data_IF_858192083710
#
_entry.id   IF_858192083710
#
_cell.length_a   1.000
_cell.length_b   1.000
_cell.length_c   1.000
_cell.angle_alpha   90.00
_cell.angle_beta   90.00
_cell.angle_gamma   90.00
#
_symmetry.space_group_name_H-M   'P 1'
#
loop_
_entity.id
_entity.type
_entity.pdbx_description
1 polymer ?
#
# COMPACT_ATOMS: atom_id res chain seq x y z
N UNK A 1 -14.71 -48.95 -40.36
CA UNK A 1 -13.81 -49.11 -39.55
C UNK A 1 -13.12 -47.77 -38.91
N UNK A 2 -12.53 -47.07 -39.74
CA UNK A 2 -11.86 -45.56 -39.37
C UNK A 2 -12.75 -44.02 -39.15
N UNK A 3 -13.83 -44.27 -39.67
CA UNK A 3 -15.06 -43.61 -39.67
C UNK A 3 -15.32 -43.21 -37.64
N UNK A 4 -15.26 -44.41 -36.67
CA UNK A 4 -15.04 -44.36 -35.23
C UNK A 4 -13.96 -43.67 -34.71
N UNK A 5 -12.75 -43.99 -35.06
CA UNK A 5 -11.54 -43.74 -34.62
C UNK A 5 -11.74 -42.41 -34.26
N UNK A 6 -11.97 -41.71 -35.31
CA UNK A 6 -11.93 -40.02 -35.82
C UNK A 6 -12.80 -39.18 -34.71
N UNK A 7 -13.86 -39.60 -34.00
CA UNK A 7 -15.13 -39.31 -33.40
C UNK A 7 -14.17 -38.96 -32.05
N UNK A 8 -13.90 -40.19 -31.47
CA UNK A 8 -13.31 -40.23 -30.17
C UNK A 8 -11.46 -39.60 -30.07
N UNK A 9 -10.95 -39.22 -31.32
CA UNK A 9 -9.79 -38.49 -31.18
C UNK A 9 -10.09 -36.77 -30.50
N UNK A 10 -11.54 -35.98 -30.66
CA UNK A 10 -11.39 -35.19 -30.14
C UNK A 10 -12.28 -35.15 -28.63
N UNK A 11 -13.10 -36.15 -28.34
CA UNK A 11 -14.06 -36.37 -27.25
C UNK A 11 -13.05 -35.84 -25.99
N UNK A 12 -11.90 -36.55 -26.00
CA UNK A 12 -10.87 -36.38 -24.78
C UNK A 12 -10.17 -34.92 -24.75
N UNK A 13 -10.25 -34.00 -25.82
CA UNK A 13 -9.58 -32.84 -25.67
C UNK A 13 -11.04 -31.88 -25.16
N UNK A 14 -12.22 -32.19 -25.66
CA UNK A 14 -13.46 -31.41 -25.12
C UNK A 14 -13.92 -31.92 -24.06
N UNK A 15 -13.93 -33.19 -23.78
CA UNK A 15 -14.14 -33.39 -21.84
C UNK A 15 -12.90 -32.63 -21.15
N UNK A 16 -11.61 -32.16 -21.60
CA UNK A 16 -10.59 -31.85 -20.86
C UNK A 16 -10.74 -30.68 -20.67
N UNK A 17 -11.33 -29.70 -21.64
CA UNK A 17 -11.88 -28.34 -22.19
C UNK A 17 -12.72 -28.05 -20.85
N UNK A 18 -13.90 -29.11 -20.88
CA UNK A 18 -14.98 -29.00 -20.41
C UNK A 18 -14.52 -28.78 -18.65
N UNK A 19 -13.86 -29.86 -18.31
CA UNK A 19 -13.82 -30.11 -17.06
C UNK A 19 -12.39 -28.60 -16.79
N UNK A 20 -11.66 -28.34 -17.39
CA UNK A 20 -10.84 -26.80 -17.20
C UNK A 20 -12.00 -25.77 -17.10
N UNK A 21 -12.66 -25.56 -17.69
CA UNK A 21 -14.04 -24.67 -17.71
C UNK A 21 -14.80 -24.27 -16.16
N UNK A 22 -15.18 -25.96 -16.24
CA UNK A 22 -15.92 -25.84 -14.80
C UNK A 22 -15.23 -25.57 -13.87
N UNK A 23 -13.76 -26.21 -13.69
CA UNK A 23 -12.97 -26.08 -12.31
C UNK A 23 -12.40 -24.15 -12.64
N UNK A 24 -12.55 -23.68 -13.64
CA UNK A 24 -12.52 -21.60 -13.57
C UNK A 24 -13.83 -21.21 -12.95
N UNK A 25 -14.68 -21.84 -13.60
CA UNK A 25 -16.53 -21.27 -12.90
C UNK A 25 -16.60 -21.83 -11.24
N UNK A 26 -15.90 -23.15 -10.63
CA UNK A 26 -15.44 -22.95 -9.26
C UNK A 26 -14.90 -22.15 -8.66
N UNK A 27 -13.65 -21.62 -9.25
CA UNK A 27 -12.72 -20.66 -8.85
C UNK A 27 -13.36 -19.16 -8.41
N UNK A 28 -14.15 -18.98 -8.92
CA UNK A 28 -15.21 -17.78 -8.41
C UNK A 28 -15.39 -17.92 -6.36
N UNK A 29 -15.82 -19.23 -6.49
CA UNK A 29 -15.72 -19.67 -5.12
C UNK A 29 -14.98 -20.22 -4.21
N UNK A 30 -13.62 -20.29 -4.90
CA UNK A 30 -12.49 -20.56 -4.10
C UNK A 30 -11.99 -18.62 -3.91
N UNK A 31 -12.60 -18.14 -4.59
CA UNK A 31 -11.83 -16.36 -4.75
C UNK A 31 -12.39 -16.15 -3.12
N UNK A 32 -13.31 -16.75 -2.71
CA UNK A 32 -13.92 -16.23 -1.46
C UNK A 32 -13.08 -16.90 -0.36
N UNK A 33 -12.10 -17.80 -0.17
CA UNK A 33 -11.23 -18.38 0.66
C UNK A 33 -10.34 -17.33 0.43
N UNK A 34 -10.27 -16.15 -0.06
CA UNK A 34 -9.86 -14.94 0.25
C UNK A 34 -9.33 -14.67 1.98
N UNK A 35 -8.22 -14.74 1.87
CA UNK A 35 -7.85 -13.81 3.14
C UNK A 35 -6.58 -14.99 4.20
N UNK A 36 -6.48 -16.17 3.92
CA UNK A 36 -5.93 -16.75 4.35
C UNK A 36 -4.38 -16.86 4.14
N UNK A 37 -4.24 -17.11 3.01
CA UNK A 37 -3.03 -17.08 2.41
C UNK A 37 -2.00 -16.31 2.73
N UNK A 38 -1.79 -14.89 2.97
CA UNK A 38 -0.81 -13.54 3.11
C UNK A 38 -1.88 -13.17 4.44
N UNK A 39 -1.91 -13.04 5.45
CA UNK A 39 -1.61 -11.88 6.63
C UNK A 39 -0.32 -11.54 6.63
N UNK A 40 -0.95 -9.60 6.60
CA UNK A 40 0.17 -9.13 6.77
C UNK A 40 0.06 -9.42 8.39
N UNK A 41 1.72 -9.14 8.75
CA UNK A 41 1.83 -9.32 10.14
C UNK A 41 2.25 -7.85 10.64
N UNK A 42 1.02 -8.17 11.68
CA UNK A 42 0.85 -6.60 12.55
C UNK A 42 1.89 -6.05 13.21
N UNK A 43 2.92 -6.97 13.29
CA UNK A 43 3.98 -6.79 14.06
C UNK A 43 5.39 -5.40 12.83
N UNK A 44 5.09 -5.83 11.58
CA UNK A 44 5.80 -4.82 10.67
C UNK A 44 4.57 -4.42 9.51
N UNK A 45 3.67 -4.51 9.96
CA UNK A 45 2.97 -4.12 8.75
C UNK A 45 1.69 -2.79 9.73
N UNK A 46 0.97 -1.80 9.21
CA UNK A 46 -0.34 -1.00 9.98
C UNK A 46 -1.11 -1.48 9.99
N UNK A 47 -1.55 -2.45 10.24
CA UNK A 47 -2.90 -2.85 9.32
C UNK A 47 -4.50 -2.43 10.33
N UNK A 48 -3.52 -2.34 11.91
CA UNK A 48 -4.37 -1.40 12.34
C UNK A 48 -5.09 -0.35 12.55
N UNK A 49 -4.29 0.42 11.60
CA UNK A 49 -4.36 1.88 11.53
C UNK A 49 -5.04 2.11 9.89
N UNK A 50 -5.00 0.72 9.22
CA UNK A 50 -5.68 0.96 7.72
C UNK A 50 -6.89 1.16 7.51
N UNK A 51 -8.05 0.91 8.61
CA UNK A 51 -9.46 1.57 8.89
C UNK A 51 -9.05 3.23 8.70
N UNK A 52 -8.59 4.04 9.44
CA UNK A 52 -8.41 5.17 9.49
C UNK A 52 -7.91 5.95 8.15
N UNK A 53 -6.72 4.90 7.89
CA UNK A 53 -6.11 5.51 6.70
C UNK A 53 -7.03 5.78 5.38
N UNK A 54 -8.44 4.53 5.26
CA UNK A 54 -9.44 4.37 4.45
C UNK A 54 -10.02 5.42 4.32
N UNK A 55 -10.20 6.01 5.56
CA UNK A 55 -11.46 6.56 5.84
C UNK A 55 -11.29 8.21 5.43
N UNK A 56 -9.89 8.49 6.13
CA UNK A 56 -8.87 9.89 5.88
C UNK A 56 -9.08 10.00 4.39
N UNK A 57 -9.07 8.99 3.09
CA UNK A 57 -8.36 8.60 2.10
C UNK A 57 -9.59 9.51 1.12
N UNK A 58 -11.12 8.86 1.80
CA UNK A 58 -12.33 8.99 0.68
C UNK A 58 -12.88 10.94 1.73
N UNK A 59 -12.05 11.56 2.61
CA UNK A 59 -12.74 12.41 2.89
C UNK A 59 -11.84 13.74 2.07
N UNK A 60 -10.51 13.28 1.40
CA UNK A 60 -9.71 13.91 0.78
C UNK A 60 -9.80 14.00 -0.94
N UNK A 61 -9.42 14.91 -1.37
CA UNK A 61 -9.15 14.47 -3.00
C UNK A 61 -8.28 14.09 -3.28
N UNK A 62 -8.00 12.65 -4.05
CA UNK A 62 -7.64 12.05 -5.24
C UNK A 62 -6.27 12.96 -4.92
N UNK A 63 -5.08 12.26 -5.10
CA UNK A 63 -3.57 12.41 -5.04
C UNK A 63 -2.92 13.80 -4.25
N UNK A 64 -3.90 13.71 -3.20
CA UNK A 64 -3.54 14.49 -1.69
C UNK A 64 -2.14 13.66 -1.64
N UNK A 65 -1.28 14.81 -0.97
CA UNK A 65 0.23 13.72 -0.96
C UNK A 65 0.32 13.47 0.70
N UNK A 66 0.74 12.25 0.98
CA UNK A 66 1.08 11.84 2.52
C UNK A 66 2.43 12.03 2.63
N UNK A 67 3.26 12.29 3.57
CA UNK A 67 4.52 12.05 3.96
C UNK A 67 4.71 10.48 4.52
N UNK A 68 5.55 9.68 4.75
CA UNK A 68 5.67 8.34 4.48
C UNK A 68 6.93 8.06 4.76
N UNK A 69 7.47 6.85 5.74
CA UNK A 69 8.69 6.36 5.90
C UNK A 69 8.94 5.67 4.69
N UNK A 70 9.89 4.91 3.96
CA UNK A 70 10.29 4.07 2.58
C UNK A 70 9.70 2.77 2.39
N UNK A 71 9.35 2.25 3.24
CA UNK A 71 9.19 0.99 3.84
C UNK A 71 7.43 0.97 3.41
N UNK A 72 7.18 1.74 3.87
CA UNK A 72 5.33 2.02 4.18
C UNK A 72 4.95 2.49 2.78
N UNK A 73 5.86 2.96 1.71
CA UNK A 73 5.32 3.38 0.46
C UNK A 73 4.42 2.49 -0.60
N UNK A 74 5.18 1.15 -0.09
CA UNK A 74 4.19 0.16 -0.82
C UNK A 74 2.96 -0.58 -0.75
N UNK A 75 2.65 -0.40 1.13
CA UNK A 75 1.65 -0.44 1.32
C UNK A 75 0.83 0.69 1.28
N UNK A 76 0.85 1.60 1.45
CA UNK A 76 -0.09 2.50 1.30
C UNK A 76 -0.63 2.59 -0.15
N UNK A 77 0.26 2.60 -1.24
CA UNK A 77 0.40 2.12 -2.72
C UNK A 77 -0.93 1.21 -3.20
N UNK A 78 -0.99 0.13 -2.40
CA UNK A 78 -1.96 -0.94 -2.79
C UNK A 78 -2.94 -0.73 -1.77
N UNK A 79 -3.15 -0.13 -0.15
CA UNK A 79 -4.43 -0.13 0.26
C UNK A 79 -4.84 1.14 0.34
N UNK A 80 -4.39 1.99 0.01
CA UNK A 80 -5.11 3.70 -0.24
C UNK A 80 -4.49 4.06 -1.24
N UNK A 81 -4.77 3.57 -2.59
CA UNK A 81 -3.68 4.35 -3.95
C UNK A 81 -4.54 5.77 -4.39
N UNK A 82 -5.25 6.41 -3.57
CA UNK A 82 -5.96 7.66 -3.35
C UNK A 82 -5.32 8.93 -3.47
N UNK A 83 -3.74 8.34 -2.22
CA UNK A 83 -2.90 9.16 -1.63
C UNK A 83 -1.68 8.98 -3.06
N UNK A 84 -0.72 10.26 -2.86
CA UNK A 84 0.68 10.31 -3.31
C UNK A 84 1.16 10.40 -2.22
N UNK A 85 1.77 8.88 -2.59
CA UNK A 85 3.15 8.54 -1.49
C UNK A 85 4.62 10.08 -1.77
N UNK A 86 5.35 10.34 -0.63
CA UNK A 86 6.48 10.85 -0.57
C UNK A 86 7.42 10.01 -1.49
N UNK A 87 7.59 8.71 -1.03
CA UNK A 87 8.56 8.21 -1.09
C UNK A 87 8.56 6.94 -1.20
N UNK A 88 8.91 5.57 -1.50
CA UNK A 88 8.44 4.25 -1.73
C UNK A 88 9.85 3.29 -1.43
N UNK A 89 9.69 2.15 -1.67
CA UNK A 89 10.81 1.17 -2.01
C UNK A 89 11.63 1.09 -3.15
N UNK A 90 10.84 1.22 -4.44
CA UNK A 90 11.72 1.53 -5.74
C UNK A 90 12.78 2.16 -6.07
N UNK A 91 13.52 2.26 -4.89
CA UNK A 91 15.01 3.17 -5.31
C UNK A 91 15.28 3.59 -6.71
N UNK A 92 15.16 2.89 -7.62
CA UNK A 92 15.12 3.38 -8.58
C UNK A 92 14.79 3.93 -9.71
N UNK A 93 13.79 4.85 -9.04
CA UNK A 93 12.72 5.90 -9.75
C UNK A 93 13.25 6.93 -9.14
N UNK A 94 14.41 7.44 -7.62
CA UNK A 94 14.61 8.26 -7.33
C UNK A 94 15.86 8.28 -7.74
N UNK A 95 16.18 9.48 -7.43
CA UNK A 95 17.53 10.08 -7.99
C UNK A 95 18.72 9.62 -6.50
N UNK A 96 20.00 8.99 -6.72
CA UNK A 96 20.59 9.15 -5.84
C UNK A 96 21.11 10.51 -4.52
N UNK A 97 21.31 11.30 -5.18
CA UNK A 97 21.17 11.94 -4.37
C UNK A 97 19.53 13.09 -3.63
N UNK A 98 18.85 12.16 -3.91
CA UNK A 98 16.99 12.32 -3.30
C UNK A 98 17.39 11.45 -2.15
N UNK A 99 17.92 10.03 -2.54
CA UNK A 99 18.03 8.71 -1.37
C UNK A 99 19.11 9.26 -0.42
N UNK A 100 20.17 9.98 -0.55
CA UNK A 100 21.18 10.18 0.37
C UNK A 100 20.50 11.45 1.13
N UNK A 101 20.01 12.27 0.49
CA UNK A 101 19.76 13.24 1.12
C UNK A 101 18.22 12.92 2.26
N UNK A 102 17.49 11.90 2.06
CA UNK A 102 16.21 11.24 2.66
C UNK A 102 16.66 10.59 3.56
N UNK A 103 17.95 9.74 3.76
CA UNK A 103 18.50 8.57 4.31
C UNK A 103 19.23 9.74 5.70
N UNK A 104 19.49 11.09 5.15
CA UNK A 104 20.24 11.72 6.22
C UNK A 104 19.95 13.01 6.39
N UNK A 105 18.20 13.52 6.21
CA UNK A 105 17.39 14.63 6.35
C UNK A 105 17.95 15.05 7.74
N UNK A 106 18.11 16.08 7.47
CA UNK A 106 17.93 17.43 8.36
C UNK A 106 16.36 17.92 8.61
N UNK A 107 16.41 18.81 9.83
CA UNK A 107 14.83 19.58 10.19
C UNK A 107 14.94 20.28 8.54
N UNK A 108 15.88 21.07 8.31
CA UNK A 108 15.77 21.77 6.86
C UNK A 108 15.35 21.01 5.71
N UNK A 109 15.33 20.08 5.43
CA UNK A 109 15.57 19.31 4.20
C UNK A 109 14.08 19.00 4.50
N UNK A 110 13.21 18.56 5.69
CA UNK A 110 11.67 18.12 6.05
C UNK A 110 10.87 19.72 5.63
N UNK A 111 11.80 20.43 6.17
CA UNK A 111 10.93 21.96 5.99
C UNK A 111 10.49 22.26 4.28
N UNK A 112 11.72 22.42 3.86
CA UNK A 112 11.97 21.97 2.30
C UNK A 112 10.86 21.38 1.71
N UNK A 113 10.87 19.92 1.82
CA UNK A 113 10.10 19.32 1.44
C UNK A 113 8.28 19.35 1.63
N UNK A 114 8.21 20.17 2.68
CA UNK A 114 6.66 20.43 3.54
C UNK A 114 6.42 21.80 2.18
N UNK A 115 7.11 22.12 2.46
CA UNK A 115 6.60 23.72 1.37
C UNK A 115 6.43 23.47 -0.13
N UNK A 116 7.37 22.19 -0.48
CA UNK A 116 7.22 21.76 -2.09
C UNK A 116 6.24 20.68 -2.02
N UNK A 117 5.75 20.16 -1.16
CA UNK A 117 4.76 18.91 -1.38
C UNK A 117 4.04 19.16 -0.15
N UNK A 118 2.78 19.76 0.10
CA UNK A 118 1.88 20.33 1.27
C UNK A 118 1.30 19.06 1.79
N UNK A 119 1.84 18.22 2.68
CA UNK A 119 1.17 17.29 3.19
C UNK A 119 0.80 17.83 4.50
N UNK A 120 -0.77 17.27 4.82
CA UNK A 120 -1.04 17.00 5.55
C UNK A 120 -1.51 15.86 6.75
N UNK A 121 -1.00 15.00 5.89
CA UNK A 121 -0.86 13.59 6.61
C UNK A 121 0.33 12.77 6.43
N UNK A 122 0.55 12.11 7.64
CA UNK A 122 1.86 11.40 7.46
C UNK A 122 1.06 9.66 8.04
N UNK A 123 2.26 8.74 7.68
CA UNK A 123 1.99 7.68 8.09
C UNK A 123 3.97 7.12 8.30
N UNK A 124 4.00 6.85 9.93
CA UNK A 124 5.68 6.83 10.01
C UNK A 124 6.10 5.32 10.46
N UNK A 125 7.01 4.79 10.42
CA UNK A 125 7.37 3.50 11.19
C UNK A 125 7.42 4.28 12.73
N UNK A 126 7.04 3.13 13.47
CA UNK A 126 7.14 3.89 15.09
C UNK A 126 8.54 3.80 15.96
N UNK A 127 9.59 3.45 15.12
CA UNK A 127 11.07 3.93 15.14
C UNK A 127 12.03 4.85 14.39
N UNK A 128 10.92 5.77 13.54
CA UNK A 128 11.16 6.60 12.20
C UNK A 128 11.56 7.56 12.84
N UNK A 129 12.92 7.70 12.62
CA UNK A 129 14.21 9.35 12.89
C UNK A 129 13.02 10.44 12.51
N UNK A 130 12.12 10.80 11.54
CA UNK A 130 10.82 11.99 11.46
C UNK A 130 10.32 11.93 12.46
N UNK A 131 9.71 11.02 13.37
CA UNK A 131 8.60 11.33 14.27
C UNK A 131 8.50 12.61 14.90
N UNK A 132 10.17 13.01 15.67
CA UNK A 132 10.61 13.98 16.29
C UNK A 132 9.85 15.35 15.62
N UNK A 133 9.76 15.42 14.17
CA UNK A 133 9.29 16.78 13.12
C UNK A 133 7.92 17.09 13.33
N UNK A 134 7.23 15.96 13.60
CA UNK A 134 5.50 15.90 13.63
C UNK A 134 5.57 16.00 15.24
N UNK A 135 6.14 15.60 16.19
CA UNK A 135 5.66 15.41 17.54
C UNK A 135 6.20 16.77 17.85
N UNK A 136 7.15 17.44 17.90
CA UNK A 136 7.41 18.91 17.88
C UNK A 136 6.51 19.98 17.70
N UNK A 137 6.08 19.62 16.47
CA UNK A 137 5.18 20.71 15.90
C UNK A 137 3.71 20.78 16.45
N UNK A 138 2.93 21.31 16.80
CA UNK A 138 1.42 21.40 17.73
C UNK A 138 0.79 21.29 17.12
N UNK A 139 1.18 21.88 15.09
CA UNK A 139 -0.33 21.76 14.24
C UNK A 139 -0.45 20.20 13.77
N UNK A 140 0.21 19.37 14.53
CA UNK A 140 0.42 17.45 14.23
C UNK A 140 -0.20 17.28 15.46
N UNK A 141 -0.99 16.07 14.99
CA UNK A 141 -1.56 15.29 16.21
C UNK A 141 -1.37 13.85 15.68
N UNK A 142 -1.90 12.49 16.64
CA UNK A 142 -1.99 11.61 16.50
C UNK A 142 -3.26 11.00 16.42
N UNK A 143 -3.67 10.46 14.99
CA UNK A 143 -4.74 10.04 14.25
C UNK A 143 -4.93 8.44 15.93
N UNK A 144 -4.06 8.00 15.50
CA UNK A 144 -3.50 6.18 15.63
C UNK A 144 -2.11 5.68 15.63
N UNK A 145 -2.05 4.97 16.67
CA UNK A 145 -0.45 5.02 16.70
C UNK A 145 -0.89 2.96 16.57
N UNK A 146 -0.38 2.08 15.94
CA UNK A 146 -0.23 0.62 16.09
C UNK A 146 1.38 0.07 16.50
N UNK A 147 1.58 -0.74 16.25
CA UNK A 147 2.80 -1.67 16.99
C UNK A 147 4.06 -1.53 15.80
N UNK A 148 3.12 -1.11 14.41
CA UNK A 148 4.17 -1.14 13.49
C UNK A 148 4.42 0.62 12.71
N UNK A 149 3.39 1.34 13.09
CA UNK A 149 3.36 3.13 12.85
C UNK A 149 2.87 3.60 13.56
N UNK A 150 2.84 5.12 13.30
CA UNK A 150 2.09 5.93 13.45
C UNK A 150 1.40 7.28 12.25
N UNK A 151 0.00 7.40 12.37
CA UNK A 151 -0.52 8.13 11.75
C UNK A 151 -0.60 9.57 12.45
N UNK A 152 -0.26 10.42 11.34
CA UNK A 152 -0.41 11.95 12.17
C UNK A 152 -1.35 12.61 11.09
N UNK A 153 -2.46 13.63 11.67
CA UNK A 153 -2.65 14.65 10.89
C UNK A 153 -2.63 16.44 11.28
N UNK A 154 -2.18 17.02 10.35
CA UNK A 154 -2.17 18.58 10.43
C UNK A 154 -3.40 18.94 10.73
N UNK A 155 -3.41 19.62 11.75
CA UNK A 155 -4.76 20.58 11.87
C UNK A 155 -4.81 22.05 10.95
N UNK A 156 -5.78 21.69 9.72
CA UNK A 156 -5.91 22.79 9.01
C UNK A 156 -6.99 23.75 10.15
N UNK A 157 -6.64 25.50 9.83
CA UNK A 157 -7.18 26.07 10.30
C UNK A 157 -7.75 27.20 9.13
#
# INVERSE_FOLDING_TARGET
ETEKRSRLQYVLPAVIVAVALLACQGSEKLSSTDQKWVKLDAAHWPVEILPELKAIEKEVPQGTPIFNDMLLGGFLIYHTPGFRVFIDDRCELYEDEFLLRYVKAKKSDFDAWSNQYPFHIALLEIDSNYRKYFEDDKKWFVVKQDRAAVLYRKIIQ
#
